data_IF_476279038413
#
_entry.id   IF_476279038413
#
_cell.length_a   1.000
_cell.length_b   1.000
_cell.length_c   1.000
_cell.angle_alpha   90.00
_cell.angle_beta   90.00
_cell.angle_gamma   90.00
#
_symmetry.space_group_name_H-M   'P 1'
#
loop_
_entity.id
_entity.type
_entity.pdbx_description
1 polymer ?
#
# COMPACT_ATOMS: atom_id res chain seq x y z
N UNK A 1 -54.78 -59.51 -3.10
CA UNK A 1 -54.70 -58.26 -3.65
C UNK A 1 -53.35 -56.84 -2.57
N UNK A 2 -52.33 -56.89 -2.61
CA UNK A 2 -51.05 -56.88 -1.72
C UNK A 2 -50.89 -55.17 -2.72
N UNK A 3 -51.10 -53.86 -1.97
CA UNK A 3 -50.55 -52.66 -2.37
C UNK A 3 -49.49 -52.22 -1.92
N UNK A 4 -48.70 -52.08 -2.91
CA UNK A 4 -47.36 -51.60 -2.29
C UNK A 4 -47.03 -50.34 -2.50
N UNK A 5 -46.82 -49.60 -1.49
CA UNK A 5 -46.72 -48.23 -1.27
C UNK A 5 -44.98 -48.23 -1.69
N UNK A 6 -45.02 -47.13 -2.76
CA UNK A 6 -43.79 -46.64 -3.01
C UNK A 6 -43.38 -45.39 -2.59
N UNK A 7 -42.46 -45.52 -1.37
CA UNK A 7 -42.13 -43.80 -0.63
C UNK A 7 -40.64 -43.32 -1.84
N UNK A 8 -40.86 -42.25 -2.16
CA UNK A 8 -40.01 -41.35 -2.76
C UNK A 8 -39.50 -40.58 -1.80
N UNK A 9 -38.23 -40.66 -1.44
CA UNK A 9 -37.07 -40.04 -0.76
C UNK A 9 -36.77 -38.70 -1.77
N UNK A 10 -37.31 -37.58 -1.65
CA UNK A 10 -37.03 -36.16 -2.36
C UNK A 10 -35.39 -36.06 -1.14
N UNK A 11 -34.05 -36.49 -1.96
CA UNK A 11 -32.49 -35.81 -1.78
C UNK A 11 -32.68 -34.19 -1.68
N UNK A 12 -32.74 -33.39 -1.06
CA UNK A 12 -32.97 -32.14 -1.03
C UNK A 12 -31.10 -32.22 -0.94
N UNK A 13 -30.25 -31.81 -2.41
CA UNK A 13 -28.75 -31.47 -2.64
C UNK A 13 -28.61 -30.43 -1.70
N UNK A 14 -28.20 -29.80 -0.58
CA UNK A 14 -27.78 -28.15 -0.13
C UNK A 14 -26.44 -28.22 -1.25
N UNK A 15 -26.82 -26.88 -1.88
CA UNK A 15 -25.58 -25.98 -3.14
C UNK A 15 -24.87 -25.87 -2.15
N UNK A 16 -23.42 -26.45 -1.50
CA UNK A 16 -23.29 -25.07 -0.80
C UNK A 16 -22.27 -23.88 -1.55
N UNK A 17 -22.54 -22.53 -1.54
CA UNK A 17 -22.19 -21.50 -2.28
C UNK A 17 -20.86 -21.63 -1.78
N UNK A 18 -19.47 -21.72 -2.18
CA UNK A 18 -18.80 -20.96 -1.62
C UNK A 18 -18.49 -19.75 -1.06
N UNK A 19 -18.40 -19.05 -0.18
CA UNK A 19 -18.26 -18.16 0.48
C UNK A 19 -16.98 -17.26 -0.22
N UNK A 20 -17.08 -16.71 -1.09
CA UNK A 20 -15.79 -16.09 -1.72
C UNK A 20 -15.49 -14.99 -0.75
N UNK A 21 -15.13 -14.71 -0.15
CA UNK A 21 -14.62 -14.18 1.09
C UNK A 21 -13.56 -12.91 0.24
N UNK A 22 -14.35 -11.59 0.12
CA UNK A 22 -14.04 -10.75 -0.33
C UNK A 22 -12.12 -10.09 0.15
N UNK A 23 -11.52 -10.44 -0.61
CA UNK A 23 -9.71 -9.93 -0.42
C UNK A 23 -9.76 -9.16 0.57
N UNK A 24 -8.96 -8.63 1.30
CA UNK A 24 -8.63 -7.13 2.30
C UNK A 24 -7.69 -6.03 1.45
N UNK A 25 -7.64 -5.37 1.70
CA UNK A 25 -6.59 -4.63 0.71
C UNK A 25 -5.15 -4.88 0.92
N UNK A 26 -4.61 -5.14 2.20
CA UNK A 26 -3.21 -5.99 2.28
C UNK A 26 -2.99 -7.44 1.13
N UNK A 27 -4.04 -7.89 1.40
CA UNK A 27 -3.51 -9.46 0.91
C UNK A 27 -3.77 -9.10 -0.67
N UNK A 28 -4.49 -8.23 -1.17
CA UNK A 28 -4.18 -7.53 -2.39
C UNK A 28 -3.02 -6.62 -2.82
N UNK A 29 -2.40 -6.07 -2.00
CA UNK A 29 -0.90 -5.42 -1.75
C UNK A 29 -0.08 -6.47 -1.84
N UNK A 30 0.02 -7.50 -1.01
CA UNK A 30 0.69 -8.63 -0.86
C UNK A 30 1.06 -9.38 -2.52
N UNK A 31 -0.26 -9.59 -3.16
CA UNK A 31 0.27 -10.16 -4.41
C UNK A 31 0.36 -9.40 -5.59
N UNK A 32 0.83 -8.00 -5.13
CA UNK A 32 0.90 -6.95 -6.06
C UNK A 32 -0.50 -6.43 -6.92
N UNK A 33 -1.59 -6.74 -6.37
CA UNK A 33 -3.13 -6.63 -6.94
C UNK A 33 -2.90 -4.91 -5.93
N UNK A 34 -3.83 -4.23 -7.00
CA UNK A 34 -4.39 -2.86 -6.86
C UNK A 34 -5.39 -2.95 -5.77
N UNK A 35 -4.64 -2.15 -5.06
CA UNK A 35 -5.60 -1.70 -3.88
C UNK A 35 -6.25 -0.13 -3.94
N UNK A 36 -7.13 -0.12 -3.87
CA UNK A 36 -8.17 0.85 -4.28
C UNK A 36 -8.86 1.39 -3.10
N UNK A 37 -8.13 2.39 -2.68
CA UNK A 37 -9.12 3.12 -1.75
C UNK A 37 -9.50 4.62 -2.21
N UNK A 38 -10.95 4.70 -1.59
CA UNK A 38 -11.10 6.02 -2.69
C UNK A 38 -9.82 7.03 -1.72
N UNK A 39 -10.09 8.38 -2.68
CA UNK A 39 -8.98 9.80 -2.46
C UNK A 39 -10.00 10.37 -1.49
N UNK A 40 -11.31 10.13 -1.20
CA UNK A 40 -11.93 10.98 0.19
C UNK A 40 -11.63 10.16 1.39
N UNK A 41 -11.18 8.71 1.11
CA UNK A 41 -11.27 7.81 2.77
C UNK A 41 -9.99 9.02 4.01
N UNK A 42 -10.90 9.40 4.55
CA UNK A 42 -10.39 10.23 5.91
C UNK A 42 -9.23 9.61 6.23
N UNK A 43 -8.92 8.36 6.50
CA UNK A 43 -7.52 7.90 6.87
C UNK A 43 -6.91 7.73 5.87
N UNK A 44 -6.92 7.77 4.50
CA UNK A 44 -5.60 8.44 3.56
C UNK A 44 -5.40 9.70 3.82
N UNK A 45 -6.75 10.84 3.65
CA UNK A 45 -6.45 12.01 4.11
C UNK A 45 -5.65 11.99 5.18
N UNK A 46 -5.47 11.66 6.65
CA UNK A 46 -4.53 11.61 7.35
C UNK A 46 -3.37 11.50 7.42
N UNK A 47 -3.22 10.20 6.64
CA UNK A 47 -1.66 9.79 5.98
C UNK A 47 -1.57 11.03 5.23
N UNK A 48 -1.60 11.05 4.10
CA UNK A 48 -0.97 12.12 3.16
C UNK A 48 -0.84 13.17 3.96
N UNK A 49 -1.39 13.68 5.32
CA UNK A 49 -1.42 15.01 6.13
C UNK A 49 -0.08 14.87 6.56
N UNK A 50 -0.11 13.68 7.61
CA UNK A 50 0.92 13.32 8.47
C UNK A 50 2.12 13.71 7.43
N UNK A 51 2.23 12.75 6.53
CA UNK A 51 3.67 12.30 5.20
C UNK A 51 4.14 13.80 4.80
N UNK A 52 2.99 14.77 4.48
CA UNK A 52 3.42 16.25 4.43
C UNK A 52 4.24 17.13 5.65
N UNK A 53 3.33 17.28 6.54
CA UNK A 53 4.03 17.73 7.83
C UNK A 53 5.58 17.02 8.23
N UNK A 54 5.82 15.67 7.97
CA UNK A 54 6.80 15.84 8.27
C UNK A 54 7.84 15.55 7.13
N UNK A 55 7.63 15.87 6.06
CA UNK A 55 8.51 15.48 4.66
C UNK A 55 10.15 16.22 4.88
N UNK A 56 10.21 17.68 5.66
CA UNK A 56 11.09 18.18 5.59
C UNK A 56 12.13 17.25 6.60
N UNK A 57 11.59 16.56 7.49
CA UNK A 57 12.48 16.24 8.56
C UNK A 57 12.81 14.90 7.89
N UNK A 58 12.22 14.12 7.01
CA UNK A 58 12.68 13.02 6.03
C UNK A 58 13.74 12.97 5.26
N UNK A 59 13.62 14.42 4.72
CA UNK A 59 14.42 14.72 3.40
C UNK A 59 15.73 14.83 3.80
N UNK A 60 15.93 15.61 5.01
CA UNK A 60 16.92 15.74 6.17
C UNK A 60 17.14 14.50 6.48
N UNK A 61 17.27 13.56 6.96
CA UNK A 61 17.74 12.62 7.16
C UNK A 61 18.29 11.76 6.11
N UNK A 62 17.44 11.66 4.87
CA UNK A 62 17.58 10.63 3.46
C UNK A 62 18.74 11.37 3.12
N UNK A 63 19.40 13.03 3.16
CA UNK A 63 20.37 13.15 2.64
C UNK A 63 21.53 12.94 3.34
N UNK A 64 21.67 12.78 4.84
CA UNK A 64 22.75 12.39 5.58
C UNK A 64 22.33 11.15 6.17
N UNK A 65 21.92 9.83 5.87
CA UNK A 65 21.53 8.85 6.64
C UNK A 65 22.46 8.34 7.53
N UNK A 66 21.87 7.82 8.70
CA UNK A 66 22.16 7.53 10.03
C UNK A 66 23.06 6.07 10.06
N UNK A 67 24.33 5.68 10.52
CA UNK A 67 24.06 4.19 10.34
C UNK A 67 22.84 3.38 11.02
N UNK A 68 23.05 2.13 10.08
CA UNK A 68 22.01 1.30 10.21
C UNK A 68 20.49 1.67 9.69
N UNK A 69 20.64 2.87 8.97
CA UNK A 69 19.37 3.02 8.52
C UNK A 69 19.41 2.44 7.05
N UNK A 70 18.23 2.49 6.13
CA UNK A 70 18.21 1.98 4.77
C UNK A 70 17.31 2.03 4.27
N UNK A 71 16.72 2.63 2.84
CA UNK A 71 15.72 1.96 2.33
C UNK A 71 14.63 3.18 2.25
N UNK A 72 15.49 4.34 2.32
CA UNK A 72 14.86 5.68 1.76
C UNK A 72 14.17 5.55 0.47
N UNK A 73 12.50 6.08 0.65
CA UNK A 73 11.72 5.92 -0.60
C UNK A 73 10.79 7.51 -0.38
N UNK A 74 10.18 7.72 -1.68
CA UNK A 74 9.02 8.80 -1.43
C UNK A 74 7.90 8.08 -2.02
N UNK A 75 6.53 8.16 -1.57
CA UNK A 75 5.95 7.54 -2.10
C UNK A 75 4.96 8.85 -3.46
N UNK A 76 4.93 9.11 -5.10
CA UNK A 76 5.47 10.18 -5.38
C UNK A 76 3.76 9.73 -6.53
N UNK A 77 2.22 10.69 -6.42
CA UNK A 77 1.32 10.84 -6.91
C UNK A 77 1.40 11.06 -8.55
N UNK A 78 1.43 10.08 -9.24
CA UNK A 78 1.58 10.09 -10.98
C UNK A 78 -0.06 10.12 -11.47
N UNK A 79 0.02 11.09 -12.54
CA UNK A 79 -1.28 10.86 -13.11
C UNK A 79 -1.35 10.88 -14.83
N UNK A 80 -1.85 10.77 -15.51
CA UNK A 80 -2.00 10.58 -16.95
C UNK A 80 -3.29 11.62 -17.87
N UNK A 81 -3.69 12.14 -16.34
CA UNK A 81 -4.90 12.75 -17.12
C UNK A 81 -6.13 12.73 -16.72
N UNK A 82 -6.77 11.21 -16.51
CA UNK A 82 -7.31 10.66 -16.51
C UNK A 82 -7.29 9.79 -14.76
N UNK A 83 -6.45 8.77 -14.71
CA UNK A 83 -5.90 8.01 -12.95
C UNK A 83 -4.80 8.71 -12.75
N UNK A 84 -4.72 8.36 -11.59
CA UNK A 84 -3.84 8.67 -10.59
C UNK A 84 -3.29 7.52 -9.86
N UNK A 85 -1.97 6.93 -10.24
CA UNK A 85 -1.36 5.97 -9.70
C UNK A 85 -0.08 6.14 -8.54
N UNK A 86 0.36 5.63 -7.28
CA UNK A 86 1.24 5.85 -6.36
C UNK A 86 2.11 4.92 -6.70
N UNK A 87 3.36 5.72 -6.67
CA UNK A 87 4.36 4.83 -6.77
C UNK A 87 5.50 4.80 -5.85
N UNK A 88 6.11 3.86 -5.28
CA UNK A 88 7.35 4.04 -4.19
C UNK A 88 8.62 4.56 -5.72
N UNK A 89 9.83 5.30 -5.17
CA UNK A 89 10.27 5.64 -5.78
C UNK A 89 12.02 5.82 -4.92
N UNK A 90 12.98 5.27 -5.10
CA UNK A 90 13.94 5.21 -4.79
C UNK A 90 15.44 5.75 -5.30
N UNK A 91 16.11 5.61 -4.73
CA UNK A 91 17.71 6.21 -5.15
C UNK A 91 17.31 7.96 -5.51
N UNK A 92 15.82 8.68 -5.24
CA UNK A 92 15.63 10.10 -5.39
C UNK A 92 17.13 11.47 -4.88
N UNK A 93 17.11 12.17 -5.67
CA UNK A 93 17.51 13.50 -5.57
C UNK A 93 17.10 14.33 -5.64
N UNK A 94 17.18 15.77 -4.95
CA UNK A 94 17.01 16.89 -5.15
C UNK A 94 17.49 17.77 -6.31
N UNK A 95 16.76 18.33 -7.14
CA UNK A 95 17.16 19.56 -7.87
C UNK A 95 16.50 20.95 -7.61
N UNK A 96 17.05 21.39 -6.81
CA UNK A 96 15.91 22.87 -6.32
C UNK A 96 14.75 22.26 -5.84
N UNK A 97 13.74 22.72 -6.47
CA UNK A 97 12.67 22.59 -6.10
C UNK A 97 11.50 20.86 -7.01
N UNK A 98 12.59 20.58 -7.79
CA UNK A 98 12.26 18.82 -8.49
C UNK A 98 12.99 17.65 -7.87
N UNK A 99 12.24 16.67 -7.75
CA UNK A 99 13.62 15.34 -7.84
C UNK A 99 13.48 14.57 -8.54
N UNK A 100 14.71 14.11 -8.76
CA UNK A 100 14.82 12.78 -9.75
C UNK A 100 15.12 11.42 -8.96
N UNK A 101 14.23 10.21 -9.19
CA UNK A 101 14.28 9.06 -8.75
C UNK A 101 14.15 7.75 -9.61
N UNK A 102 13.82 6.78 -9.33
CA UNK A 102 14.02 5.44 -9.94
C UNK A 102 12.04 4.92 -9.08
N UNK A 103 11.75 4.56 -10.10
CA UNK A 103 9.76 4.03 -9.84
C UNK A 103 10.73 2.58 -9.56
N UNK A 104 9.71 2.12 -8.49
CA UNK A 104 10.41 0.71 -7.80
C UNK A 104 8.81 -0.11 -7.91
N UNK A 105 7.76 0.13 -8.30
CA UNK A 105 6.62 -0.69 -8.99
C UNK A 105 6.16 -0.59 -10.32
N UNK A 106 5.74 -1.51 -10.36
CA UNK A 106 5.33 -1.75 -12.15
C UNK A 106 3.88 -1.16 -12.20
N UNK A 107 4.15 -0.11 -13.30
CA UNK A 107 2.63 0.61 -13.35
C UNK A 107 1.69 0.10 -13.81
N UNK A 108 0.60 -0.21 -13.33
CA UNK A 108 -0.60 -1.11 -13.44
C UNK A 108 -1.87 -0.11 -14.79
N UNK A 109 -1.96 1.19 -14.18
CA UNK A 109 -3.40 2.08 -14.79
C UNK A 109 -2.17 3.04 -15.53
N UNK A 110 -1.20 3.67 -15.16
CA UNK A 110 -0.68 4.81 -15.81
C UNK A 110 0.51 3.99 -16.13
N UNK A 111 0.28 4.00 -17.62
CA UNK A 111 1.35 3.25 -18.35
C UNK A 111 2.82 4.27 -19.23
N UNK A 112 2.59 5.05 -18.54
CA UNK A 112 3.43 6.32 -19.05
C UNK A 112 4.84 5.92 -19.07
N UNK A 113 5.04 5.07 -17.88
CA UNK A 113 6.88 4.80 -17.06
C UNK A 113 6.38 3.25 -17.23
N UNK A 114 7.77 2.99 -16.64
CA UNK A 114 8.18 1.42 -16.59
C UNK A 114 8.95 1.64 -14.84
N UNK A 115 8.60 0.46 -14.14
CA UNK A 115 9.61 -0.29 -13.34
C UNK A 115 10.92 -0.21 -13.71
N UNK A 116 11.93 0.78 -12.63
CA UNK A 116 13.35 0.70 -12.15
C UNK A 116 13.45 2.10 -13.57
N UNK A 117 12.60 2.79 -14.18
CA UNK A 117 12.59 4.17 -14.77
C UNK A 117 13.21 5.36 -13.96
N UNK A 118 13.88 6.06 -14.16
CA UNK A 118 14.23 7.49 -13.41
C UNK A 118 13.68 8.39 -14.46
N UNK A 119 12.54 9.13 -13.66
CA UNK A 119 11.61 10.50 -13.74
C UNK A 119 11.93 11.62 -13.31
N UNK A 120 11.56 12.61 -13.29
CA UNK A 120 11.06 13.65 -12.70
C UNK A 120 9.96 14.29 -12.07
N UNK A 121 10.02 14.47 -10.71
CA UNK A 121 8.52 14.91 -10.10
C UNK A 121 8.95 16.52 -9.33
N UNK A 122 8.12 16.80 -9.09
CA UNK A 122 7.80 17.92 -8.14
C UNK A 122 7.31 17.19 -6.42
N UNK A 123 8.08 18.26 -5.35
CA UNK A 123 7.61 17.71 -4.44
C UNK A 123 6.61 18.10 -3.84
N UNK A 124 5.39 18.51 -4.37
CA UNK A 124 3.76 18.52 -4.00
C UNK A 124 3.48 17.40 -4.24
N UNK A 125 3.81 16.31 -5.28
CA UNK A 125 3.46 15.05 -5.56
C UNK A 125 3.86 14.07 -4.62
N UNK A 126 4.75 14.31 -3.95
CA UNK A 126 4.82 13.26 -2.85
C UNK A 126 4.12 13.48 -1.82
N UNK A 127 3.23 12.23 -1.31
CA UNK A 127 2.20 11.97 -0.62
C UNK A 127 2.37 10.91 0.24
N UNK A 128 3.84 9.75 0.73
CA UNK A 128 4.63 9.91 1.69
C UNK A 128 5.82 9.20 1.03
N UNK A 129 6.50 8.87 2.49
CA UNK A 129 7.95 8.65 2.73
C UNK A 129 8.00 6.90 3.84
N UNK A 130 9.17 6.35 3.70
CA UNK A 130 9.43 5.60 3.95
C UNK A 130 10.75 5.42 4.46
N UNK A 131 11.82 5.01 5.46
CA UNK A 131 13.35 4.38 5.40
C UNK A 131 12.95 2.83 6.67
N UNK A 132 14.08 2.49 7.00
CA UNK A 132 14.05 1.52 8.05
C UNK A 132 15.13 1.84 8.79
N UNK A 133 15.14 1.88 9.98
CA UNK A 133 16.22 1.59 11.30
C UNK A 133 16.25 0.17 11.69
N UNK A 134 17.07 0.03 10.97
CA UNK A 134 17.45 -1.78 11.29
C UNK A 134 17.81 -2.18 13.04
N UNK A 135 18.50 -0.90 13.70
CA UNK A 135 18.94 -0.99 14.64
C UNK A 135 17.47 -0.96 16.37
N UNK A 136 16.24 -0.44 15.40
CA UNK A 136 15.40 -0.58 16.19
C UNK A 136 14.08 -1.14 15.61
N UNK A 137 14.63 -1.99 14.48
CA UNK A 137 13.89 -3.13 13.98
C UNK A 137 12.14 -2.45 13.12
N UNK A 138 12.78 -1.14 12.91
CA UNK A 138 11.57 -0.61 12.58
C UNK A 138 11.58 0.04 11.50
N UNK A 139 10.14 0.19 10.47
CA UNK A 139 9.92 1.01 9.36
C UNK A 139 9.01 2.30 9.96
N UNK A 140 9.89 3.31 9.42
CA UNK A 140 9.32 4.83 9.81
C UNK A 140 8.35 4.95 8.34
N UNK A 141 7.59 5.97 8.68
CA UNK A 141 6.53 6.78 7.33
C UNK A 141 5.95 5.83 6.95
N UNK A 142 5.78 5.32 6.13
CA UNK A 142 4.57 4.58 5.15
C UNK A 142 3.25 4.68 5.79
N UNK A 143 2.98 5.97 6.05
CA UNK A 143 1.27 6.01 6.51
C UNK A 143 0.14 5.45 5.87
N UNK A 144 0.72 5.48 4.21
CA UNK A 144 -0.43 4.91 3.90
C UNK A 144 -0.85 3.69 3.93
N UNK A 145 -0.08 2.53 4.42
CA UNK A 145 0.22 1.59 4.74
C UNK A 145 -1.04 1.18 5.76
N UNK A 146 -0.71 2.38 7.06
CA UNK A 146 -1.05 2.23 8.02
C UNK A 146 -2.71 2.70 8.00
N UNK A 147 -2.94 3.76 7.12
CA UNK A 147 -4.15 3.72 6.56
C UNK A 147 -5.14 2.62 6.02
N UNK A 148 -4.61 1.81 5.47
CA UNK A 148 -4.79 0.66 4.95
C UNK A 148 -5.19 -0.56 5.67
N UNK A 149 -4.52 -0.69 7.00
CA UNK A 149 -4.49 -1.63 8.13
C UNK A 149 -5.47 -1.18 8.50
N UNK A 150 -6.09 -0.13 8.95
CA UNK A 150 -7.52 0.44 9.25
C UNK A 150 -8.55 -0.06 8.94
N UNK A 151 -7.97 -1.13 7.55
CA UNK A 151 -9.22 -1.33 6.61
C UNK A 151 -9.31 -3.48 6.80
N UNK A 152 -8.18 -3.36 7.86
CA UNK A 152 -7.99 -4.89 7.83
C UNK A 152 -8.49 -5.44 9.22
N UNK A 153 -8.76 -6.71 9.91
CA UNK A 153 -9.39 -7.21 10.73
C UNK A 153 -8.05 -7.03 12.00
N UNK A 154 -8.41 -6.67 12.83
CA UNK A 154 -7.34 -6.07 14.08
C UNK A 154 -6.04 -6.99 14.09
N UNK A 155 -6.29 -8.48 14.32
CA UNK A 155 -5.76 -9.25 14.54
C UNK A 155 -4.27 -9.30 12.97
N UNK A 156 -5.00 -9.06 11.86
CA UNK A 156 -4.37 -9.28 10.65
C UNK A 156 -3.18 -8.24 10.58
N UNK A 157 -3.78 -6.61 10.97
CA UNK A 157 -3.42 -5.50 11.06
C UNK A 157 -1.85 -5.89 12.07
N UNK A 158 -2.21 -6.49 13.20
CA UNK A 158 -1.06 -6.77 13.91
C UNK A 158 -0.09 -7.34 13.81
N UNK A 159 -0.33 -8.16 13.03
CA UNK A 159 0.68 -9.65 12.44
C UNK A 159 1.83 -8.61 10.91
N UNK A 160 1.18 -7.79 10.45
CA UNK A 160 1.38 -7.19 9.35
C UNK A 160 2.28 -5.90 9.77
N UNK A 161 1.90 -5.33 10.93
CA UNK A 161 2.83 -4.33 11.25
C UNK A 161 4.27 -5.00 12.09
N UNK A 162 4.24 -6.05 12.96
CA UNK A 162 4.89 -6.87 13.62
C UNK A 162 5.56 -7.43 12.75
N UNK A 163 5.37 -7.65 11.52
CA UNK A 163 6.40 -8.61 10.05
C UNK A 163 7.23 -7.59 9.71
N UNK A 164 6.71 -6.38 9.51
CA UNK A 164 7.55 -5.02 8.94
C UNK A 164 8.03 -3.90 9.95
N UNK A 165 7.82 -4.23 10.85
CA UNK A 165 8.00 -3.19 11.78
C UNK A 165 7.86 -1.97 12.05
N UNK A 166 6.45 -1.85 11.33
CA UNK A 166 5.67 -0.76 10.93
C UNK A 166 5.01 -0.05 12.04
N UNK A 167 5.31 1.44 12.07
CA UNK A 167 5.23 1.91 12.98
C UNK A 167 3.96 3.09 12.94
N UNK A 168 3.02 2.94 13.32
CA UNK A 168 2.14 3.32 12.68
C UNK A 168 0.90 4.75 13.78
N UNK A 169 2.04 4.49 15.09
CA UNK A 169 1.61 5.73 15.78
C UNK A 169 1.46 6.96 15.59
#
# INVERSE_FOLDING_TARGET
MTKRHTVLALLAAALAIPNAGAQTPIKKAERDELSFVPSDDPAMGRAFGKARTTLDNFLRLASAPAPGTSDYSVKVAVSDGKNTEYFWVSDFERSGEKFTGRLANEPRIVKKYKNGQKFEFPRNLIVDWTYIDASKRKMFGNFTACALLTKEPPEEARKFRERFGLDCD
#
